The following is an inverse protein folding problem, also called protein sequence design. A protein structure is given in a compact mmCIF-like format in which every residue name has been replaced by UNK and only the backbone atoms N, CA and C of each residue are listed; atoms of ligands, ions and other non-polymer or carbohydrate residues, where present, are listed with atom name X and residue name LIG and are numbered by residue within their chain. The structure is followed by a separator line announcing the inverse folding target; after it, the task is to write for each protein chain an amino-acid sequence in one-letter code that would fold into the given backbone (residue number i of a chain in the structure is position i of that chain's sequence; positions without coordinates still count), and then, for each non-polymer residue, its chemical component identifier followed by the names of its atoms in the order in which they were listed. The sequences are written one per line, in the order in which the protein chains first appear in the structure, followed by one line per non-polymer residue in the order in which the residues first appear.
data_IF_175487757430
#
_entry.id   IF_175487757430
#
_cell.length_a   1.000
_cell.length_b   1.000
_cell.length_c   1.000
_cell.angle_alpha   90.00
_cell.angle_beta   90.00
_cell.angle_gamma   90.00
#
_symmetry.space_group_name_H-M   'P 1'
#
loop_
_entity.id
_entity.type
_entity.pdbx_description
1 polymer ?
#
# COMPACT_ATOMS: atom_id res chain seq x y z
N UNK A 1 1.28 23.34 -34.10
CA UNK A 1 1.92 23.58 -35.21
C UNK A 1 1.53 25.04 -35.69
N UNK A 2 2.39 26.25 -35.73
CA UNK A 2 2.07 27.51 -35.61
C UNK A 2 2.47 28.08 -37.36
N UNK A 3 1.62 28.65 -37.78
CA UNK A 3 1.81 28.47 -39.28
C UNK A 3 1.97 30.18 -39.24
N UNK A 4 3.34 31.01 -39.85
CA UNK A 4 3.78 32.09 -40.31
C UNK A 4 3.33 32.76 -41.90
N UNK A 5 2.32 33.55 -42.31
CA UNK A 5 2.61 34.25 -43.82
C UNK A 5 2.94 35.28 -43.64
N UNK A 6 3.72 35.98 -44.42
CA UNK A 6 4.45 37.05 -44.63
C UNK A 6 3.73 37.61 -46.43
N UNK A 7 3.36 38.79 -46.69
CA UNK A 7 2.82 39.12 -47.92
C UNK A 7 3.63 40.58 -48.23
N UNK A 8 4.48 40.50 -49.04
CA UNK A 8 5.19 41.81 -49.53
C UNK A 8 4.02 43.01 -50.33
N UNK A 9 4.49 44.33 -50.59
CA UNK A 9 3.70 45.81 -50.81
C UNK A 9 3.48 44.65 -52.58
N UNK A 10 4.09 44.08 -53.04
CA UNK A 10 3.77 43.58 -54.08
C UNK A 10 2.70 42.56 -54.32
N UNK A 11 2.41 41.67 -53.45
CA UNK A 11 1.70 40.70 -53.24
C UNK A 11 2.40 39.58 -52.99
N UNK A 12 3.69 39.09 -53.42
CA UNK A 12 4.72 37.94 -53.18
C UNK A 12 4.11 37.70 -51.76
N UNK A 13 3.85 36.10 -51.40
CA UNK A 13 3.79 35.70 -50.23
C UNK A 13 4.80 34.42 -50.08
N UNK A 14 5.26 34.39 -48.41
CA UNK A 14 5.99 33.50 -48.24
C UNK A 14 5.53 33.28 -46.74
N UNK A 15 5.62 31.56 -46.40
CA UNK A 15 5.17 30.85 -45.35
C UNK A 15 6.22 30.33 -44.61
N UNK A 16 5.75 30.23 -43.28
CA UNK A 16 6.92 29.06 -42.19
C UNK A 16 6.34 28.51 -41.21
N UNK A 17 6.49 27.45 -41.02
CA UNK A 17 5.51 26.67 -39.94
C UNK A 17 6.90 26.58 -38.62
N UNK A 18 6.21 26.21 -37.43
CA UNK A 18 6.47 25.83 -36.61
C UNK A 18 6.07 24.53 -35.28
N UNK A 19 6.11 23.77 -35.40
CA UNK A 19 6.14 23.02 -34.38
C UNK A 19 6.43 23.38 -33.07
N UNK A 20 5.04 22.75 -32.10
CA UNK A 20 5.28 22.90 -30.83
C UNK A 20 4.72 22.01 -30.04
N UNK A 21 5.76 21.32 -28.68
CA UNK A 21 4.85 20.32 -28.43
C UNK A 21 4.82 20.68 -27.10
N UNK A 22 3.52 20.00 -26.16
CA UNK A 22 3.61 20.35 -24.87
C UNK A 22 3.79 18.87 -24.49
N UNK A 23 4.55 18.60 -23.34
CA UNK A 23 5.01 17.50 -22.56
C UNK A 23 4.89 17.49 -21.13
N UNK A 24 3.99 16.89 -20.71
CA UNK A 24 3.26 16.30 -19.44
C UNK A 24 5.05 15.71 -18.42
N UNK A 25 5.04 16.53 -17.36
CA UNK A 25 6.59 16.33 -16.87
C UNK A 25 6.52 16.60 -14.92
N UNK A 26 4.99 16.61 -14.81
CA UNK A 26 4.71 16.70 -13.60
C UNK A 26 3.87 14.82 -12.91
N UNK A 27 4.61 14.99 -11.73
CA UNK A 27 4.12 13.45 -11.04
C UNK A 27 2.65 13.65 -10.08
N UNK A 28 2.04 12.58 -10.71
CA UNK A 28 0.99 12.84 -9.67
C UNK A 28 0.92 12.71 -8.44
N UNK A 29 -0.04 13.25 -7.52
CA UNK A 29 0.08 13.51 -5.89
C UNK A 29 -0.60 12.11 -5.63
N UNK A 30 0.10 11.54 -5.15
CA UNK A 30 -0.08 10.47 -3.76
C UNK A 30 -0.25 10.88 -2.39
N UNK A 31 -1.56 10.02 -1.92
CA UNK A 31 -1.98 10.24 -0.94
C UNK A 31 -1.79 8.60 -0.32
N UNK A 32 -0.79 8.03 0.95
CA UNK A 32 -0.90 6.81 1.27
C UNK A 32 -2.16 6.58 2.16
N UNK A 33 -2.71 5.81 2.58
CA UNK A 33 -3.38 5.71 3.68
C UNK A 33 -3.20 5.53 4.98
N UNK A 34 -3.87 5.72 6.05
CA UNK A 34 -3.21 5.91 7.57
C UNK A 34 -2.04 4.97 7.73
N UNK A 35 -0.88 4.90 8.74
CA UNK A 35 -0.52 4.13 9.42
C UNK A 35 -1.71 2.86 10.18
N UNK A 36 -1.32 1.76 10.21
CA UNK A 36 -1.79 0.54 11.01
C UNK A 36 -0.94 -0.05 12.00
N UNK A 37 -1.88 -0.04 13.36
CA UNK A 37 -1.58 -0.67 14.93
C UNK A 37 -2.18 -2.05 14.74
N UNK A 38 -1.97 -3.19 15.06
CA UNK A 38 -3.47 -4.07 15.39
C UNK A 38 -2.11 -4.98 15.49
N UNK A 39 -2.92 -5.84 16.80
CA UNK A 39 -3.00 -7.32 17.67
C UNK A 39 -2.69 -8.45 16.29
N UNK A 40 -1.82 -9.60 16.70
CA UNK A 40 -1.50 -9.93 16.35
C UNK A 40 -2.66 -11.50 16.41
N UNK A 41 -3.17 -12.20 15.53
CA UNK A 41 -4.20 -13.37 15.69
C UNK A 41 -3.85 -14.70 15.39
N UNK A 42 -2.65 -14.39 14.66
CA UNK A 42 -1.95 -15.78 14.79
C UNK A 42 -0.75 -15.34 14.10
N UNK A 43 0.75 -16.71 13.67
CA UNK A 43 2.13 -16.45 13.40
C UNK A 43 1.66 -14.94 12.57
N UNK A 44 1.00 -14.96 11.15
CA UNK A 44 0.85 -14.27 10.17
C UNK A 44 -0.60 -13.90 10.23
N UNK A 45 -0.75 -12.21 10.10
CA UNK A 45 -2.16 -11.54 11.05
C UNK A 45 -1.88 -10.67 9.07
N UNK A 46 -3.52 -10.91 9.20
CA UNK A 46 -4.22 -10.25 7.85
C UNK A 46 -4.26 -9.11 8.29
N UNK A 47 -4.13 -7.86 7.59
CA UNK A 47 -3.90 -6.81 7.82
C UNK A 47 -5.06 -5.81 6.72
N UNK A 48 -6.21 -5.17 7.37
CA UNK A 48 -6.54 -4.38 6.43
C UNK A 48 -5.80 -2.74 5.96
N UNK A 49 -5.48 -2.93 4.96
CA UNK A 49 -4.61 -1.82 4.63
C UNK A 49 -5.60 -0.16 4.35
N UNK A 50 -6.21 -0.30 4.15
CA UNK A 50 -7.24 0.94 3.57
C UNK A 50 -7.18 1.21 2.27
N UNK A 51 -7.40 2.71 1.49
CA UNK A 51 -7.60 2.96 -0.20
C UNK A 51 -6.32 4.01 -0.05
N UNK A 52 -5.09 3.83 -0.66
CA UNK A 52 -4.16 5.26 -1.00
C UNK A 52 -5.45 6.26 -2.08
N UNK A 53 -5.11 7.43 -2.40
CA UNK A 53 -6.05 8.34 -3.25
C UNK A 53 -4.59 8.82 -4.18
N UNK A 54 -4.84 8.76 -5.90
CA UNK A 54 -4.21 9.32 -6.21
C UNK A 54 -4.77 10.25 -7.42
N UNK A 55 -3.96 11.52 -7.87
CA UNK A 55 -4.60 12.54 -8.96
C UNK A 55 -3.31 13.34 -9.16
N UNK A 56 -3.78 13.82 -10.45
CA UNK A 56 -2.66 14.16 -11.28
C UNK A 56 -3.76 15.25 -12.21
N UNK A 57 -2.70 16.65 -12.34
CA UNK A 57 -3.23 17.32 -13.26
C UNK A 57 -4.20 16.97 -14.63
N UNK A 58 -3.49 16.38 -15.09
CA UNK A 58 -3.38 15.92 -16.97
C UNK A 58 -4.62 14.94 -16.53
N UNK A 59 -4.13 13.86 -16.30
CA UNK A 59 -4.98 12.69 -15.91
C UNK A 59 -5.76 12.32 -15.12
N UNK A 60 -6.11 12.85 -14.46
CA UNK A 60 -7.08 13.65 -13.22
C UNK A 60 -6.93 12.21 -11.81
N UNK A 61 -7.83 11.51 -11.37
CA UNK A 61 -8.05 10.43 -10.36
C UNK A 61 -7.05 9.14 -11.37
N UNK A 62 -6.49 8.87 -10.26
CA UNK A 62 -5.00 7.29 -10.67
C UNK A 62 -5.93 6.62 -9.87
N UNK A 63 -5.70 5.14 -10.22
CA UNK A 63 -4.95 3.86 -8.94
C UNK A 63 -3.47 3.28 -9.10
N UNK A 64 -3.38 3.36 -7.35
CA UNK A 64 -2.04 2.77 -7.10
C UNK A 64 -2.00 1.86 -6.72
N UNK A 65 -1.00 1.02 -7.07
CA UNK A 65 -0.24 0.36 -7.01
C UNK A 65 0.24 0.04 -5.25
N UNK A 66 0.81 -1.36 -4.71
CA UNK A 66 1.41 -1.46 -3.08
C UNK A 66 2.07 -2.79 -3.65
N UNK A 67 3.14 -3.11 -2.58
CA UNK A 67 4.00 -4.52 -2.68
C UNK A 67 3.53 -4.92 -1.36
N UNK A 68 2.07 -4.54 -0.84
CA UNK A 68 2.35 -5.60 0.58
C UNK A 68 2.19 -6.50 0.21
N UNK A 69 2.69 -7.56 1.51
CA UNK A 69 2.54 -9.00 1.38
C UNK A 69 0.66 -9.81 1.47
N UNK A 70 0.18 -10.49 1.17
CA UNK A 70 -0.76 -10.92 1.43
C UNK A 70 -1.40 -11.37 3.35
N UNK A 71 -0.16 -11.19 3.87
CA UNK A 71 -0.44 -11.24 5.50
C UNK A 71 0.94 -11.02 6.37
N UNK A 72 0.49 -10.53 7.42
CA UNK A 72 2.00 -9.36 7.81
C UNK A 72 2.36 -10.14 8.84
N UNK A 73 3.88 -10.68 9.36
CA UNK A 73 4.43 -11.00 10.28
C UNK A 73 4.57 -9.92 11.55
N UNK A 74 5.05 -10.43 12.92
CA UNK A 74 4.74 -9.70 13.66
C UNK A 74 6.38 -8.63 13.54
N UNK A 75 5.70 -7.40 14.06
CA UNK A 75 7.30 -6.09 13.96
C UNK A 75 6.51 -5.01 13.10
N UNK A 76 7.29 -4.55 12.56
CA UNK A 76 6.74 -3.38 11.64
C UNK A 76 7.10 -3.77 10.03
N UNK A 77 6.44 -3.27 9.28
CA UNK A 77 6.54 -3.98 7.89
C UNK A 77 5.83 -2.37 7.01
N UNK A 78 6.96 -1.98 6.43
CA UNK A 78 6.62 -0.98 5.35
C UNK A 78 6.16 -0.96 4.17
N UNK A 79 4.77 -0.34 3.42
CA UNK A 79 4.05 -1.13 2.28
C UNK A 79 4.76 0.35 1.55
N UNK A 80 4.70 0.11 0.59
CA UNK A 80 4.95 1.08 -0.47
C UNK A 80 4.03 0.90 -1.53
N UNK A 81 3.19 2.03 -1.49
CA UNK A 81 2.55 2.45 -2.80
C UNK A 81 3.39 3.10 -3.89
N UNK A 82 2.55 3.34 -5.01
CA UNK A 82 3.20 3.34 -6.56
C UNK A 82 2.25 3.80 -7.55
N UNK A 83 2.20 5.06 -8.20
CA UNK A 83 1.31 5.38 -8.91
C UNK A 83 2.38 6.07 -10.36
N UNK A 84 1.59 5.70 -11.44
CA UNK A 84 2.27 6.33 -13.05
C UNK A 84 1.30 6.87 -13.59
N UNK A 85 1.58 7.96 -14.43
CA UNK A 85 0.62 9.31 -14.88
C UNK A 85 0.73 8.38 -16.50
N UNK A 86 0.19 8.74 -17.62
CA UNK A 86 -0.01 8.95 -19.02
C UNK A 86 1.60 9.31 -19.33
N UNK A 87 1.89 10.10 -19.30
CA UNK A 87 3.40 10.76 -19.67
C UNK A 87 4.39 9.69 -18.88
N UNK A 88 4.11 8.96 -18.47
CA UNK A 88 5.20 7.90 -17.13
C UNK A 88 6.17 8.98 -16.06
N UNK A 89 5.37 9.78 -15.53
CA UNK A 89 6.35 10.22 -14.61
C UNK A 89 5.44 9.75 -13.45
N UNK A 90 6.16 9.15 -12.27
CA UNK A 90 5.66 8.27 -11.35
C UNK A 90 6.18 9.15 -9.85
N UNK A 91 5.09 8.76 -8.69
CA UNK A 91 5.46 8.94 -7.12
C UNK A 91 5.14 7.78 -6.67
N UNK A 92 5.55 7.90 -5.54
CA UNK A 92 5.55 6.52 -4.33
C UNK A 92 5.32 7.03 -2.84
N UNK A 93 5.08 6.59 -2.28
CA UNK A 93 4.31 6.93 -0.82
C UNK A 93 4.31 5.71 -0.21
N UNK A 94 4.97 6.13 1.61
CA UNK A 94 4.65 4.76 2.32
C UNK A 94 3.53 4.54 3.40
N UNK A 95 2.85 3.46 3.76
CA UNK A 95 2.08 3.34 4.73
C UNK A 95 3.15 2.32 5.93
N UNK A 96 3.41 2.58 7.02
CA UNK A 96 3.67 1.98 8.10
C UNK A 96 2.89 1.39 8.90
N UNK A 97 2.68 -0.87 8.79
CA UNK A 97 2.15 -1.05 9.35
C UNK A 97 2.73 -1.90 10.82
N UNK A 98 2.16 -2.38 11.93
CA UNK A 98 2.86 -3.05 12.82
C UNK A 98 2.16 -3.76 13.53
N UNK A 99 2.36 -5.12 13.31
CA UNK A 99 2.07 -6.22 13.77
C UNK A 99 2.40 -6.31 15.91
N UNK A 100 1.38 -6.14 16.71
CA UNK A 100 2.32 -6.44 18.14
C UNK A 100 1.27 -8.05 18.52
N UNK A 101 2.54 -8.37 19.50
CA UNK A 101 1.55 -9.40 20.49
C UNK A 101 1.73 -9.38 21.92
N UNK A 102 -0.07 -8.73 22.53
CA UNK A 102 0.36 -8.32 23.71
C UNK A 102 -0.45 -9.54 24.46
N UNK A 103 -0.51 -10.49 24.09
CA UNK A 103 -2.00 -11.50 24.33
C UNK A 103 -0.86 -12.70 25.42
N UNK A 104 -0.80 -13.24 26.63
CA UNK A 104 -0.08 -13.59 27.46
C UNK A 104 -0.80 -15.05 27.41
N UNK A 105 -0.07 -16.24 27.30
CA UNK A 105 0.02 -17.62 26.91
C UNK A 105 -1.06 -18.15 28.07
N UNK A 106 -1.93 -18.90 27.64
CA UNK A 106 -2.84 -19.36 28.85
C UNK A 106 -2.35 -20.98 28.85
N UNK A 107 -1.87 -21.30 30.63
CA UNK A 107 -1.74 -22.87 30.92
C UNK A 107 -2.80 -23.34 31.27
N UNK A 108 -3.26 -24.54 31.09
CA UNK A 108 -4.58 -25.45 31.66
C UNK A 108 -3.72 -26.57 32.49
N UNK A 109 -4.26 -26.68 33.39
CA UNK A 109 -3.90 -27.98 34.39
C UNK A 109 -4.15 -29.19 33.64
N UNK A 110 -3.76 -30.55 33.76
CA UNK A 110 -4.68 -31.68 33.25
C UNK A 110 -5.86 -31.56 34.51
N UNK A 111 -6.83 -32.62 33.42
CA UNK A 111 -7.72 -33.30 34.64
C UNK A 111 -7.69 -34.13 35.20
N UNK A 112 -7.39 -34.26 36.31
CA UNK A 112 -7.09 -35.40 37.43
C UNK A 112 -8.14 -36.28 37.24
N UNK A 113 -8.01 -37.52 36.74
CA UNK A 113 -9.10 -38.47 36.87
C UNK A 113 -8.33 -39.39 37.66
N UNK A 114 -8.46 -38.79 39.60
CA UNK A 114 -8.64 -40.05 39.84
C UNK A 114 -9.80 -41.52 39.84
N UNK A 115 -9.04 -42.55 39.39
CA UNK A 115 -9.80 -43.73 39.43
C UNK A 115 -9.33 -44.20 40.92
N UNK A 116 -10.87 -43.81 41.09
CA UNK A 116 -11.14 -44.60 42.65
C UNK A 116 -11.06 -46.22 42.42
N UNK A 117 -9.54 -46.59 42.78
CA UNK A 117 -9.79 -48.01 43.37
C UNK A 117 -10.36 -48.70 43.96
N UNK A 118 -10.80 -49.96 44.11
CA UNK A 118 -11.90 -50.23 44.68
C UNK A 118 -11.55 -50.73 46.54
N UNK A 119 -9.99 -50.51 46.85
CA UNK A 119 -9.12 -51.19 47.57
C UNK A 119 -8.80 -50.04 48.81
N UNK A 120 -9.06 -48.59 48.41
CA UNK A 120 -8.83 -47.77 49.48
C UNK A 120 -7.38 -47.24 49.76
N UNK A 121 -6.36 -48.02 48.54
CA UNK A 121 -5.10 -47.82 48.37
C UNK A 121 -5.16 -45.80 48.67
N UNK A 122 -3.90 -45.35 49.31
CA UNK A 122 -4.01 -43.76 48.90
C UNK A 122 -2.73 -43.74 47.52
N UNK A 123 -3.15 -43.51 46.27
CA UNK A 123 -2.39 -43.34 45.35
C UNK A 123 -1.14 -42.06 45.44
N UNK A 124 -0.36 -42.20 45.71
CA UNK A 124 1.12 -41.82 45.19
C UNK A 124 1.41 -41.16 44.03
N UNK A 125 1.56 -39.85 43.96
CA UNK A 125 1.92 -38.98 42.80
C UNK A 125 3.22 -39.30 42.49
N UNK A 126 4.07 -40.12 41.51
CA UNK A 126 5.34 -38.92 40.82
C UNK A 126 5.32 -37.99 39.79
#
# INVERSE_FOLDING_TARGET
MVTYTATDVSGNGATATQTVTVVDTTPPQLTPPQNVVIEANNVLTLVPLGNASAFDLVDGALAASNDAPTTFPLGTTAVTYTVGDSARNIATATQTVTVVDTTPPRITPPTSSFGTSPDGGAVSLS
#
